data_IF_965800046697
#
_entry.id   IF_965800046697
#
_cell.length_a   1.000
_cell.length_b   1.000
_cell.length_c   1.000
_cell.angle_alpha   90.00
_cell.angle_beta   90.00
_cell.angle_gamma   90.00
#
_symmetry.space_group_name_H-M   'P 1'
#
loop_
_entity.id
_entity.type
_entity.pdbx_description
1 polymer ?
#
# COMPACT_ATOMS: atom_id res chain seq x y z
N UNK A 1 -4.42 -9.06 -25.41
CA UNK A 1 -3.96 -8.32 -24.17
C UNK A 1 -5.37 -7.38 -23.09
N UNK A 2 -5.91 -6.56 -24.29
CA UNK A 2 -7.30 -5.94 -23.94
C UNK A 2 -8.58 -6.83 -23.34
N UNK A 3 -8.39 -7.83 -23.97
CA UNK A 3 -9.24 -9.44 -23.62
C UNK A 3 -8.81 -9.55 -22.52
N UNK A 4 -7.60 -10.21 -21.78
CA UNK A 4 -6.92 -10.77 -20.58
C UNK A 4 -7.37 -9.91 -19.64
N UNK A 5 -6.88 -8.38 -19.82
CA UNK A 5 -7.08 -7.46 -19.03
C UNK A 5 -8.76 -7.40 -18.40
N UNK A 6 -9.35 -7.02 -19.60
CA UNK A 6 -11.03 -6.85 -19.26
C UNK A 6 -11.74 -8.29 -18.51
N UNK A 7 -11.28 -9.15 -18.76
CA UNK A 7 -11.40 -10.74 -18.51
C UNK A 7 -10.87 -11.52 -17.34
N UNK A 8 -9.67 -10.95 -16.82
CA UNK A 8 -8.65 -11.84 -16.12
C UNK A 8 -8.32 -10.88 -15.00
N UNK A 9 -7.95 -9.20 -15.06
CA UNK A 9 -7.55 -8.60 -13.97
C UNK A 9 -8.90 -7.82 -13.55
N UNK A 10 -9.49 -7.21 -14.26
CA UNK A 10 -10.72 -6.50 -13.99
C UNK A 10 -11.60 -7.33 -12.49
N UNK A 11 -11.68 -8.34 -12.91
CA UNK A 11 -12.65 -8.99 -11.75
C UNK A 11 -11.62 -9.87 -10.92
N UNK A 12 -10.78 -9.76 -11.23
CA UNK A 12 -9.42 -9.94 -9.99
C UNK A 12 -9.36 -8.56 -9.25
N UNK A 13 -9.10 -7.64 -9.86
CA UNK A 13 -8.83 -6.70 -8.43
C UNK A 13 -10.44 -6.51 -8.27
N UNK A 14 -11.21 -6.23 -8.44
CA UNK A 14 -12.77 -6.38 -7.78
C UNK A 14 -12.99 -7.04 -6.63
N UNK A 15 -12.44 -8.97 -6.72
CA UNK A 15 -12.36 -9.42 -5.90
C UNK A 15 -11.59 -9.01 -4.83
N UNK A 16 -10.21 -8.91 -4.85
CA UNK A 16 -9.61 -8.11 -4.40
C UNK A 16 -9.80 -6.69 -3.28
N UNK A 17 -10.55 -6.07 -3.95
CA UNK A 17 -10.50 -4.84 -3.41
C UNK A 17 -11.68 -5.40 -2.85
N UNK A 18 -12.98 -5.97 -2.92
CA UNK A 18 -14.06 -5.98 -2.18
C UNK A 18 -13.05 -6.84 -0.48
N UNK A 19 -12.40 -7.86 -0.54
CA UNK A 19 -12.12 -8.56 0.88
C UNK A 19 -10.92 -7.45 1.43
N UNK A 20 -10.31 -6.48 0.92
CA UNK A 20 -9.93 -5.37 1.30
C UNK A 20 -11.08 -3.78 2.09
N UNK A 21 -12.09 -4.09 1.50
CA UNK A 21 -13.64 -3.07 2.35
C UNK A 21 -13.51 -4.09 3.42
N UNK A 22 -13.58 -5.64 2.93
CA UNK A 22 -14.23 -6.41 4.47
C UNK A 22 -12.99 -6.11 5.30
N UNK A 23 -11.95 -6.45 5.51
CA UNK A 23 -10.92 -6.08 6.36
C UNK A 23 -11.20 -4.96 6.88
N UNK A 24 -11.29 -3.47 6.24
CA UNK A 24 -10.95 -2.24 6.47
C UNK A 24 -12.12 -1.85 7.33
N UNK A 25 -14.03 -2.29 7.07
CA UNK A 25 -14.38 -2.47 7.91
C UNK A 25 -14.32 -3.04 9.34
N UNK A 26 -13.57 -3.89 9.55
CA UNK A 26 -13.05 -4.49 11.07
C UNK A 26 -12.89 -3.29 11.84
N UNK A 27 -11.92 -2.04 11.12
CA UNK A 27 -11.57 -1.18 12.28
C UNK A 27 -12.09 -0.44 12.70
N UNK A 28 -11.81 -0.41 14.29
CA UNK A 28 -12.64 0.22 15.19
C UNK A 28 -12.66 1.54 15.55
N UNK A 29 -11.85 2.20 15.09
CA UNK A 29 -11.66 3.59 15.10
C UNK A 29 -11.86 3.83 13.87
N UNK A 30 -13.13 5.13 14.17
CA UNK A 30 -14.12 5.29 13.17
C UNK A 30 -13.57 6.48 11.89
N UNK A 31 -12.58 7.19 12.46
CA UNK A 31 -11.87 8.19 11.59
C UNK A 31 -10.94 6.85 10.94
N UNK A 32 -9.92 6.49 11.25
CA UNK A 32 -9.02 5.68 10.82
C UNK A 32 -10.02 4.55 9.32
N UNK A 33 -10.92 3.58 10.15
CA UNK A 33 -12.15 3.29 8.97
C UNK A 33 -12.75 3.87 7.82
N UNK A 34 -12.86 5.02 8.00
CA UNK A 34 -13.27 6.50 7.58
C UNK A 34 -12.33 6.33 5.93
N UNK A 35 -11.14 6.59 6.07
CA UNK A 35 -10.26 6.87 5.58
C UNK A 35 -9.48 5.53 4.74
N UNK A 36 -9.81 4.22 5.32
CA UNK A 36 -9.08 3.11 4.58
C UNK A 36 -10.81 2.75 3.48
N UNK A 37 -11.82 3.20 3.87
CA UNK A 37 -12.73 2.72 2.62
C UNK A 37 -13.07 4.08 2.40
N UNK A 38 -12.83 5.48 2.17
CA UNK A 38 -12.85 6.24 1.18
C UNK A 38 -11.83 6.51 0.44
N UNK A 39 -10.25 5.16 0.51
CA UNK A 39 -8.93 5.75 -0.52
C UNK A 39 -9.66 4.63 -1.19
N UNK A 40 -10.02 3.36 -0.46
CA UNK A 40 -10.92 1.95 -1.70
C UNK A 40 -11.68 2.44 -2.19
N UNK A 41 -12.40 3.37 -2.09
CA UNK A 41 -13.84 3.68 -2.85
C UNK A 41 -13.18 4.64 -4.18
N UNK A 42 -12.39 5.93 -3.95
CA UNK A 42 -11.90 6.91 -4.16
C UNK A 42 -10.81 6.87 -5.26
N UNK A 43 -10.02 6.00 -4.65
CA UNK A 43 -8.46 5.25 -5.48
C UNK A 43 -8.49 4.38 -6.50
N UNK A 44 -10.10 3.56 -6.01
CA UNK A 44 -9.61 2.39 -7.02
C UNK A 44 -8.99 2.38 -8.10
N UNK A 45 -9.01 3.28 -9.29
CA UNK A 45 -8.64 3.64 -10.11
C UNK A 45 -7.57 2.92 -10.67
N UNK A 46 -6.19 3.70 -9.16
CA UNK A 46 -5.22 3.26 -9.22
C UNK A 46 -4.89 2.02 -8.84
N UNK A 47 -5.49 0.71 -8.71
CA UNK A 47 -5.37 -1.00 -8.41
C UNK A 47 -6.01 -1.02 -9.85
N UNK A 48 -6.56 -0.84 -10.76
CA UNK A 48 -7.43 -0.80 -11.78
C UNK A 48 -6.33 -1.14 -12.93
N UNK A 49 -5.45 0.64 -13.09
CA UNK A 49 -4.68 0.93 -14.14
C UNK A 49 -3.09 0.35 -13.70
N UNK A 50 -2.84 0.27 -12.25
CA UNK A 50 -1.46 -0.72 -11.81
C UNK A 50 -1.95 -1.82 -12.44
N UNK A 51 -2.95 -2.78 -12.01
CA UNK A 51 -2.95 -3.97 -12.47
C UNK A 51 -2.80 -4.44 -14.25
N UNK A 52 -2.69 -3.45 -14.80
CA UNK A 52 -2.08 -3.68 -16.20
C UNK A 52 -0.73 -4.10 -15.92
N UNK A 53 -0.26 -3.86 -15.24
CA UNK A 53 1.72 -4.16 -15.48
C UNK A 53 1.41 -6.00 -15.18
N UNK A 54 0.88 -6.86 -14.35
CA UNK A 54 1.05 -7.51 -13.79
C UNK A 54 0.74 -8.89 -15.28
N UNK A 55 0.48 -8.26 -16.62
CA UNK A 55 0.33 -8.41 -17.67
C UNK A 55 1.70 -8.81 -18.57
N UNK A 56 2.33 -8.18 -17.87
CA UNK A 56 3.66 -8.35 -18.51
C UNK A 56 4.79 -9.49 -17.75
N UNK A 57 4.06 -9.63 -16.72
CA UNK A 57 4.42 -11.53 -16.06
C UNK A 57 4.69 -12.31 -16.69
N UNK A 58 4.80 -13.65 -16.47
CA UNK A 58 4.69 -15.13 -16.84
C UNK A 58 2.83 -15.05 -16.47
N UNK A 59 2.15 -15.90 -17.49
CA UNK A 59 0.69 -15.92 -17.09
C UNK A 59 0.55 -16.67 -16.52
N UNK A 60 0.89 -17.71 -15.97
CA UNK A 60 0.45 -18.57 -14.18
C UNK A 60 0.66 -17.45 -13.10
N UNK A 61 1.57 -16.34 -13.14
CA UNK A 61 1.61 -15.52 -12.08
C UNK A 61 0.85 -14.15 -11.85
N UNK A 62 0.16 -14.15 -12.80
CA UNK A 62 -0.91 -12.52 -13.35
C UNK A 62 -1.85 -12.73 -12.14
N UNK A 63 -2.28 -13.64 -11.50
CA UNK A 63 -3.55 -13.61 -10.45
C UNK A 63 -2.63 -12.83 -9.37
N UNK A 64 -1.67 -13.98 -8.71
CA UNK A 64 -0.54 -13.27 -7.88
C UNK A 64 0.19 -11.92 -8.00
N UNK A 65 0.81 -11.43 -9.40
CA UNK A 65 1.31 -9.54 -9.22
C UNK A 65 -0.36 -8.63 -9.06
N UNK A 66 -1.26 -9.27 -9.77
CA UNK A 66 -2.35 -8.35 -9.61
C UNK A 66 -2.68 -7.97 -8.08
N UNK A 67 -3.17 -9.52 -7.11
CA UNK A 67 -3.20 -9.02 -6.27
C UNK A 67 -2.45 -8.22 -5.05
N UNK A 68 -0.82 -8.76 -5.72
CA UNK A 68 0.33 -7.83 -4.79
C UNK A 68 0.27 -6.13 -5.04
N UNK A 69 -0.20 -5.97 -6.50
CA UNK A 69 -0.02 -4.77 -7.13
C UNK A 69 -1.41 -4.00 -6.72
N UNK A 70 -2.36 -4.52 -6.51
CA UNK A 70 -4.01 -3.99 -5.16
C UNK A 70 -3.17 -3.67 -4.28
N UNK A 71 -2.75 -4.41 -3.57
CA UNK A 71 -2.68 -4.55 -2.01
C UNK A 71 -1.56 -3.55 -1.63
N UNK A 72 -0.41 -3.44 -2.65
CA UNK A 72 0.45 -2.55 -2.22
C UNK A 72 -0.12 -1.18 -2.69
N UNK A 73 -0.84 -0.71 -3.73
CA UNK A 73 -1.49 0.82 -4.18
C UNK A 73 -2.24 0.48 -2.96
N UNK A 74 -3.34 -0.18 -2.87
CA UNK A 74 -3.78 0.03 -1.15
C UNK A 74 -3.09 0.81 -0.21
N UNK A 75 -1.62 0.34 0.28
CA UNK A 75 -1.01 0.94 1.24
C UNK A 75 -0.42 2.38 1.34
N UNK A 76 -0.30 2.52 -0.60
CA UNK A 76 -0.07 3.65 -0.72
C UNK A 76 -1.27 5.16 -0.75
N UNK A 77 -2.32 4.29 -0.86
CA UNK A 77 -3.50 5.21 -1.02
C UNK A 77 -4.03 5.49 0.23
N UNK A 78 -3.88 4.53 1.43
CA UNK A 78 -4.58 4.78 2.57
C UNK A 78 -3.57 5.69 3.45
N UNK A 79 -2.36 5.23 3.44
CA UNK A 79 -1.52 6.21 3.64
C UNK A 79 -1.46 7.73 3.28
N UNK A 80 -1.56 8.03 1.65
CA UNK A 80 -1.68 9.16 1.20
C UNK A 80 -3.12 10.32 2.21
N UNK A 81 -4.11 9.25 2.03
CA UNK A 81 -5.36 10.01 3.10
C UNK A 81 -5.11 10.35 4.71
N UNK A 82 -4.21 9.32 4.76
CA UNK A 82 -4.35 9.37 6.57
C UNK A 82 -3.27 10.75 7.27
N UNK A 83 -2.11 10.97 5.91
CA UNK A 83 -1.55 12.44 6.47
C UNK A 83 -1.82 13.29 5.19
N UNK A 84 -2.78 13.51 4.67
CA UNK A 84 -3.69 14.63 3.73
C UNK A 84 -4.79 14.86 4.94
N UNK A 85 -5.09 13.91 5.39
CA UNK A 85 -6.62 14.44 6.30
C UNK A 85 -6.71 13.94 7.69
N UNK A 86 -5.93 13.48 8.33
CA UNK A 86 -5.99 13.20 9.69
C UNK A 86 -4.87 13.98 10.22
N UNK A 87 -3.62 14.77 9.24
CA UNK A 87 -2.60 15.45 9.58
C UNK A 87 -1.43 15.10 10.31
N UNK A 88 -0.70 14.67 9.82
CA UNK A 88 0.72 14.04 10.42
C UNK A 88 1.19 15.41 9.96
N UNK A 89 1.65 16.12 11.65
CA UNK A 89 2.74 17.01 11.46
C UNK A 89 4.34 17.07 11.86
N UNK A 90 4.35 15.33 12.79
CA UNK A 90 5.78 14.99 13.21
C UNK A 90 6.17 14.02 11.85
N UNK A 91 7.23 14.51 11.07
CA UNK A 91 8.00 14.05 10.38
C UNK A 91 8.64 12.52 10.29
N UNK A 92 8.46 11.98 12.02
CA UNK A 92 9.02 11.46 12.75
C UNK A 92 7.70 9.99 12.37
N UNK A 93 6.77 10.30 12.67
CA UNK A 93 5.43 9.63 12.50
C UNK A 93 5.29 9.35 11.16
N UNK A 94 4.93 10.41 9.77
CA UNK A 94 5.14 10.31 8.70
C UNK A 94 6.29 9.04 8.34
N UNK A 95 7.31 9.10 8.54
CA UNK A 95 8.19 8.03 8.11
C UNK A 95 7.84 6.62 8.96
N UNK A 96 7.55 6.63 9.99
CA UNK A 96 7.18 5.61 10.57
C UNK A 96 5.87 4.54 9.91
N UNK A 97 4.84 5.35 9.68
CA UNK A 97 3.23 4.97 8.91
C UNK A 97 4.36 4.53 7.13
N UNK A 98 5.00 5.13 7.04
CA UNK A 98 5.61 4.52 5.22
C UNK A 98 6.72 3.66 5.08
N UNK A 99 6.99 3.08 6.69
CA UNK A 99 7.88 1.54 6.90
C UNK A 99 6.77 0.87 6.31
N UNK A 100 5.69 0.59 6.75
CA UNK A 100 4.70 -0.62 5.98
C UNK A 100 4.87 -0.92 4.59
N UNK A 101 5.36 0.09 3.62
CA UNK A 101 6.04 0.25 2.37
C UNK A 101 6.95 -0.51 2.08
N UNK A 102 7.98 -0.18 2.76
CA UNK A 102 9.33 -0.69 2.92
C UNK A 102 9.00 -2.30 2.92
N UNK A 103 8.70 -2.77 4.50
CA UNK A 103 8.05 -4.02 5.28
C UNK A 103 7.24 -4.70 3.98
N UNK A 104 6.71 -4.18 3.51
CA UNK A 104 5.67 -5.12 2.47
C UNK A 104 6.36 -5.67 1.24
N UNK A 105 7.46 -4.70 0.71
CA UNK A 105 8.33 -4.69 -0.05
C UNK A 105 9.59 -5.96 -0.17
N UNK A 106 9.55 -6.04 1.30
CA UNK A 106 11.13 -6.64 2.08
C UNK A 106 10.53 -8.05 2.45
N UNK A 107 10.73 -9.08 1.90
CA UNK A 107 10.37 -10.70 1.92
C UNK A 107 10.72 -11.14 3.42
N UNK A 108 10.10 -11.54 3.97
CA UNK A 108 10.89 -11.92 6.09
C UNK A 108 11.05 -10.81 6.88
N UNK A 109 10.66 -9.98 6.11
CA UNK A 109 10.97 -8.81 7.08
C UNK A 109 9.79 -8.80 8.19
N UNK A 110 9.76 -8.22 9.54
CA UNK A 110 9.16 -8.36 10.33
C UNK A 110 8.24 -7.19 10.76
N UNK A 111 6.99 -7.56 10.53
CA UNK A 111 6.02 -5.86 10.76
C UNK A 111 5.91 -5.19 11.97
N UNK A 112 5.90 -4.45 11.55
CA UNK A 112 5.97 -3.67 13.23
C UNK A 112 4.72 -2.54 13.84
N UNK A 113 5.00 -2.08 14.90
CA UNK A 113 3.41 -1.23 14.86
C UNK A 113 4.08 0.59 14.35
N UNK A 114 3.18 0.53 13.56
CA UNK A 114 2.91 1.66 12.49
C UNK A 114 2.08 3.17 13.27
N UNK A 115 1.86 2.47 14.06
CA UNK A 115 0.48 4.01 14.65
C UNK A 115 1.63 4.48 16.15
N UNK A 116 2.73 3.67 16.84
CA UNK A 116 3.88 3.93 17.84
C UNK A 116 3.99 4.86 18.45
N UNK A 117 4.18 6.37 16.95
CA UNK A 117 3.92 7.47 17.67
C UNK A 117 2.25 8.54 16.82
N UNK A 118 1.43 7.81 16.96
CA UNK A 118 0.35 8.26 17.09
C UNK A 118 -0.85 8.17 18.58
N UNK A 119 -0.98 9.31 19.11
CA UNK A 119 -1.04 8.62 20.62
C UNK A 119 -2.52 8.59 20.02
N UNK A 120 -3.75 7.60 20.86
CA UNK A 120 -5.10 6.92 20.53
C UNK A 120 -5.71 6.58 18.92
N UNK A 121 -4.92 6.18 18.27
CA UNK A 121 -5.67 5.71 17.30
C UNK A 121 -4.94 3.73 16.91
N UNK A 122 -6.16 3.51 16.98
CA UNK A 122 -6.28 2.33 16.66
C UNK A 122 -7.39 1.33 15.79
N UNK A 123 -6.05 0.84 14.66
CA UNK A 123 -6.88 0.52 13.67
C UNK A 123 -6.86 -1.21 13.21
N UNK A 124 -6.91 -1.75 14.29
CA UNK A 124 -7.02 -3.57 14.46
C UNK A 124 -5.58 -4.22 13.87
N UNK A 125 -4.83 -3.73 13.25
CA UNK A 125 -4.17 -4.05 12.47
C UNK A 125 -4.33 -4.28 10.85
N UNK A 126 -5.39 -3.45 10.38
CA UNK A 126 -4.97 -3.41 8.74
C UNK A 126 -3.87 -3.34 8.25
N UNK A 127 -3.14 -2.30 8.56
CA UNK A 127 -2.33 -1.66 7.93
C UNK A 127 -1.20 -3.36 7.76
N UNK A 128 -1.11 -3.76 9.24
CA UNK A 128 0.04 -5.03 9.06
C UNK A 128 -0.54 -6.50 7.81
N UNK A 129 -1.86 -6.28 7.79
CA UNK A 129 -2.57 -6.99 7.35
C UNK A 129 -2.07 -7.09 5.75
N UNK A 130 -2.78 -5.64 5.58
CA UNK A 130 -1.88 -5.47 3.96
C UNK A 130 -0.90 -6.00 3.48
N UNK A 131 0.40 -5.43 4.79
CA UNK A 131 1.75 -5.31 4.59
C UNK A 131 2.08 -7.02 4.54
N UNK A 132 0.91 -7.89 5.34
CA UNK A 132 1.43 -9.74 5.18
C UNK A 132 1.17 -10.06 4.03
N UNK A 133 0.18 -9.46 3.56
CA UNK A 133 -0.90 -9.83 2.39
C UNK A 133 0.15 -9.64 1.27
N UNK A 134 1.08 -8.44 1.07
CA UNK A 134 2.27 -9.10 0.34
C UNK A 134 3.60 -9.43 0.04
N UNK A 135 3.38 -9.17 1.48
CA UNK A 135 4.55 -10.31 2.05
C UNK A 135 4.55 -11.93 1.44
N UNK A 136 3.52 -12.18 1.69
CA UNK A 136 2.91 -14.08 1.33
C UNK A 136 3.17 -14.06 -0.21
N UNK A 137 2.49 -12.42 -1.27
CA UNK A 137 2.66 -13.48 -2.63
C UNK A 137 4.17 -12.81 -3.03
N UNK A 138 4.77 -12.33 -2.17
CA UNK A 138 6.37 -11.84 -2.52
C UNK A 138 7.20 -12.86 -2.31
N UNK A 139 6.99 -13.55 -1.24
CA UNK A 139 7.92 -14.78 -1.01
C UNK A 139 7.91 -15.82 -1.63
N UNK A 140 6.76 -15.87 -2.81
CA UNK A 140 6.10 -16.74 -3.48
C UNK A 140 6.56 -16.57 -5.05
N UNK A 141 7.31 -15.18 -5.10
CA UNK A 141 7.62 -14.79 -6.75
C UNK A 141 8.95 -15.31 -7.26
N UNK A 142 9.43 -16.20 -7.64
CA UNK A 142 11.20 -16.08 -7.66
C UNK A 142 11.57 -15.14 -8.65
N UNK A 143 12.95 -14.90 -8.28
CA UNK A 143 13.42 -13.74 -8.98
C UNK A 143 13.47 -12.59 -8.71
N UNK A 144 12.63 -11.93 -7.85
CA UNK A 144 12.85 -10.96 -6.89
C UNK A 144 13.51 -9.97 -6.05
N UNK A 145 14.81 -11.47 -5.54
CA UNK A 145 15.92 -11.20 -5.09
C UNK A 145 16.60 -9.96 -5.78
N UNK A 146 16.51 -10.41 -7.50
CA UNK A 146 17.73 -9.31 -8.27
C UNK A 146 17.06 -8.08 -8.43
N UNK A 147 15.80 -7.50 -8.07
CA UNK A 147 15.36 -6.68 -8.18
C UNK A 147 14.98 -5.56 -6.30
N UNK A 148 15.41 -6.16 -5.86
CA UNK A 148 14.70 -5.74 -4.03
C UNK A 148 15.81 -4.67 -3.59
N UNK A 149 17.11 -4.41 -4.01
CA UNK A 149 17.52 -3.24 -3.89
C UNK A 149 16.53 -2.03 -4.59
N UNK A 150 16.95 -1.92 -5.76
CA UNK A 150 16.28 -1.13 -6.35
C UNK A 150 14.76 -0.88 -6.27
N UNK A 151 13.76 -1.61 -5.96
CA UNK A 151 12.39 -2.03 -5.10
C UNK A 151 12.71 -0.85 -4.03
N UNK A 152 12.98 -1.35 -3.19
CA UNK A 152 13.75 -0.42 -1.89
C UNK A 152 14.26 0.92 -1.74
N UNK A 153 14.91 1.31 -3.23
CA UNK A 153 15.16 2.80 -3.57
C UNK A 153 14.04 3.35 -3.68
N UNK A 154 13.48 2.71 -4.64
CA UNK A 154 12.08 3.15 -5.22
C UNK A 154 11.07 3.67 -4.12
N UNK A 155 10.63 2.95 -3.51
CA UNK A 155 10.05 2.99 -1.95
C UNK A 155 10.56 4.16 -1.21
N UNK A 156 11.95 4.24 -1.26
CA UNK A 156 12.40 5.26 -0.65
C UNK A 156 12.59 6.72 -0.97
N UNK A 157 12.45 6.34 -1.95
CA UNK A 157 12.26 8.22 -3.05
C UNK A 157 11.01 8.58 -2.81
N UNK A 158 10.42 7.79 -2.73
CA UNK A 158 8.70 7.69 -3.27
C UNK A 158 8.16 8.33 -1.61
N UNK A 159 8.84 7.75 -0.85
CA UNK A 159 8.20 8.34 0.56
C UNK A 159 8.93 9.75 0.90
N UNK A 160 10.39 9.71 0.86
CA UNK A 160 10.36 10.85 0.68
C UNK A 160 9.96 12.26 -0.21
N UNK A 161 9.24 11.92 -0.83
CA UNK A 161 8.50 13.15 -1.98
C UNK A 161 6.97 13.39 -1.44
N UNK A 162 7.06 11.86 -0.86
CA UNK A 162 5.63 12.30 0.36
C UNK A 162 5.90 13.61 1.71
N UNK A 163 7.28 12.83 1.78
CA UNK A 163 7.36 13.48 3.00
C UNK A 163 7.73 15.17 2.82
N UNK A 164 8.13 15.58 1.55
CA UNK A 164 8.20 16.99 1.12
C UNK A 164 6.88 17.57 0.82
N UNK A 165 5.70 16.73 0.09
CA UNK A 165 4.68 16.91 0.10
C UNK A 165 3.74 18.36 1.16
N UNK A 166 3.75 17.20 2.48
CA UNK A 166 3.44 17.72 3.72
C UNK A 166 4.51 18.35 4.31
N UNK A 167 5.47 18.59 3.96
CA UNK A 167 6.19 19.63 4.69
C UNK A 167 5.81 21.27 4.59
N UNK A 168 5.73 22.32 5.19
CA UNK A 168 5.73 23.74 4.95
C UNK A 168 6.78 24.34 4.11
N UNK A 169 6.53 25.00 3.60
CA UNK A 169 7.26 25.58 2.45
C UNK A 169 8.30 26.01 3.06
N UNK A 170 8.43 26.39 4.15
CA UNK A 170 10.58 26.97 4.66
C UNK A 170 11.25 25.96 5.54
N UNK A 171 10.23 24.44 5.58
CA UNK A 171 11.12 23.45 5.68
C UNK A 171 11.55 22.74 4.48
N UNK A 172 10.92 22.62 3.39
CA UNK A 172 11.64 22.46 1.65
C UNK A 172 12.46 22.80 1.44
N UNK A 173 13.14 24.12 1.93
CA UNK A 173 14.41 24.90 1.37
C UNK A 173 15.59 24.75 2.19
N UNK A 174 15.29 23.75 3.59
CA UNK A 174 16.27 23.55 4.28
C UNK A 174 17.05 22.52 3.80
#
# INVERSE_FOLDING_TARGET
>A
WLYNYLRGMIPGVQAELARLTERANLIEDRELRRQALSSLKSKAFHCYGGSVLALLGPRNRWQDLMALITAFQTISDYLDNLCDRVGVCDQRAFYRLHDAMLVAATPGAMSADYYVLYDGYREEGYLSYLVARCQGIISSLPGLEHAHDLVRQLIQHYTSLQALKHMSPDQRCS
#
